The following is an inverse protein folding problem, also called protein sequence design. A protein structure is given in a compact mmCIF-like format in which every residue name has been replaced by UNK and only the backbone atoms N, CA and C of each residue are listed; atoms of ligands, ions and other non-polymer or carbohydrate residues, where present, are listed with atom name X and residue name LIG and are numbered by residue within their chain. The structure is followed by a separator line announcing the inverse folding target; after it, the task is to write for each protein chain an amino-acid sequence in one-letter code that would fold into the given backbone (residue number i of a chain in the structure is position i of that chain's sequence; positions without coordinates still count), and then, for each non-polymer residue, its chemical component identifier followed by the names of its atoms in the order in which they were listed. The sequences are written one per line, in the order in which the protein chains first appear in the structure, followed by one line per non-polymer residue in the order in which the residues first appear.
data_IF_442347637571
#
_entry.id   IF_442347637571
#
_cell.length_a   1.000
_cell.length_b   1.000
_cell.length_c   1.000
_cell.angle_alpha   90.00
_cell.angle_beta   90.00
_cell.angle_gamma   90.00
#
_symmetry.space_group_name_H-M   'P 1'
#
loop_
_entity.id
_entity.type
_entity.pdbx_description
1 polymer ?
#
# COMPACT_ATOMS: atom_id res chain seq x y z
N UNK A 1 -0.47 -19.12 -2.16
CA UNK A 1 -0.52 -18.29 -1.33
C UNK A 1 -0.49 -16.84 -1.92
N UNK A 2 -1.28 -15.82 -1.66
CA UNK A 2 -1.70 -14.26 -2.67
C UNK A 2 -0.64 -13.18 -1.01
N UNK A 3 0.01 -12.32 -1.76
CA UNK A 3 -0.35 -11.36 -0.87
C UNK A 3 -1.10 -10.14 -1.15
N UNK A 4 -1.91 -9.66 -0.26
CA UNK A 4 -2.95 -8.55 -0.08
C UNK A 4 -2.52 -7.74 0.58
N UNK A 5 -2.86 -6.35 0.35
CA UNK A 5 -2.46 -5.51 1.13
C UNK A 5 -3.70 -4.98 2.80
N UNK A 6 -2.75 -5.31 3.84
CA UNK A 6 -3.74 -5.01 4.83
C UNK A 6 -4.06 -3.56 5.11
N UNK A 7 -2.92 -2.20 5.36
CA UNK A 7 -2.94 -1.45 5.46
C UNK A 7 -2.38 -0.27 5.02
N UNK A 8 -2.38 1.09 5.06
CA UNK A 8 -1.77 2.09 4.12
C UNK A 8 -2.25 3.05 4.97
N UNK A 9 -0.90 3.80 5.59
CA UNK A 9 -1.04 4.97 6.16
C UNK A 9 -0.15 6.23 5.09
N UNK A 10 -0.35 7.18 4.85
CA UNK A 10 0.76 8.33 4.47
C UNK A 10 0.00 9.34 4.52
N UNK A 11 1.26 10.40 5.02
CA UNK A 11 1.10 11.76 4.95
C UNK A 11 1.47 12.20 4.31
N UNK A 12 0.93 13.67 3.36
CA UNK A 12 1.10 14.87 2.80
C UNK A 12 2.01 15.93 3.39
N UNK A 13 3.03 15.78 2.80
CA UNK A 13 4.40 16.71 3.71
C UNK A 13 4.14 18.25 2.87
N UNK A 14 3.86 17.92 1.21
CA UNK A 14 3.62 19.44 0.63
C UNK A 14 2.85 19.27 -0.72
N UNK A 15 2.64 20.33 -1.49
CA UNK A 15 2.15 20.27 -2.69
C UNK A 15 2.89 19.54 -3.69
N UNK A 16 1.53 19.05 -4.60
CA UNK A 16 2.66 17.90 -6.03
C UNK A 16 1.82 18.48 -6.64
N UNK A 17 2.29 19.81 -7.63
CA UNK A 17 1.73 20.52 -8.69
C UNK A 17 1.88 19.15 -9.91
N UNK A 18 0.90 19.76 -10.89
CA UNK A 18 0.25 19.14 -12.12
C UNK A 18 1.89 19.06 -12.85
N UNK A 19 2.00 17.59 -13.01
CA UNK A 19 3.09 17.48 -14.07
C UNK A 19 4.77 17.45 -13.33
N UNK A 20 4.33 17.23 -12.22
CA UNK A 20 5.90 17.57 -11.34
C UNK A 20 5.94 15.55 -11.61
N UNK A 21 7.65 15.47 -11.39
CA UNK A 21 8.09 14.65 -11.22
C UNK A 21 8.41 13.59 -10.00
N UNK A 22 8.33 12.73 -9.75
CA UNK A 22 7.85 12.38 -8.60
C UNK A 22 8.69 10.84 -8.46
N UNK A 23 9.55 11.27 -7.60
CA UNK A 23 10.45 10.00 -6.91
C UNK A 23 10.19 9.27 -5.77
N UNK A 24 9.57 7.55 -6.51
CA UNK A 24 9.38 6.84 -4.89
C UNK A 24 10.11 6.11 -4.40
N UNK A 25 10.64 6.08 -3.48
CA UNK A 25 11.65 5.32 -2.58
C UNK A 25 10.89 4.36 -1.55
N UNK A 26 11.11 3.32 -1.22
CA UNK A 26 10.72 2.23 -0.71
C UNK A 26 11.37 1.22 -0.20
N UNK A 27 11.88 0.62 1.27
CA UNK A 27 12.81 -0.38 2.09
C UNK A 27 11.38 -1.01 2.89
N UNK A 28 11.96 -1.86 3.27
CA UNK A 28 11.44 -2.75 4.06
C UNK A 28 11.94 -2.47 5.61
N UNK A 29 10.70 -2.02 6.24
CA UNK A 29 10.87 -1.56 7.70
C UNK A 29 10.85 -2.85 9.28
N UNK A 30 9.94 -3.50 8.70
CA UNK A 30 9.46 -4.69 9.52
C UNK A 30 9.04 -5.98 8.85
N UNK A 31 9.63 -7.32 9.07
CA UNK A 31 9.22 -8.18 8.49
C UNK A 31 8.52 -9.27 9.60
N UNK A 32 7.14 -9.68 9.66
CA UNK A 32 6.66 -10.63 10.34
C UNK A 32 6.27 -11.80 9.87
N UNK A 33 5.97 -12.69 10.70
CA UNK A 33 5.73 -14.20 10.45
C UNK A 33 5.59 -14.50 8.83
N UNK A 34 4.27 -13.46 8.80
CA UNK A 34 3.24 -13.82 7.54
C UNK A 34 3.28 -11.95 6.87
N UNK A 35 4.05 -11.32 7.34
CA UNK A 35 3.42 -9.83 6.79
C UNK A 35 5.01 -9.41 6.46
N UNK A 36 4.79 -7.85 6.09
CA UNK A 36 6.19 -7.12 5.12
C UNK A 36 5.41 -5.52 5.61
N UNK A 37 6.19 -4.79 6.26
CA UNK A 37 6.12 -3.44 6.25
C UNK A 37 6.90 -3.00 5.61
N UNK A 38 6.38 -1.82 4.60
CA UNK A 38 7.57 -0.92 3.77
C UNK A 38 7.35 0.29 4.32
N UNK A 39 7.99 0.47 4.96
CA UNK A 39 8.20 2.22 4.45
C UNK A 39 8.72 3.11 3.00
N UNK A 40 7.63 4.10 2.91
CA UNK A 40 7.87 4.43 1.67
C UNK A 40 7.96 5.98 1.59
N UNK A 41 8.26 6.83 0.59
CA UNK A 41 8.72 8.10 0.80
C UNK A 41 8.63 8.31 -0.86
N UNK A 42 8.16 9.81 -1.17
CA UNK A 42 8.00 10.40 -2.35
C UNK A 42 8.76 11.84 -2.27
N UNK A 43 9.32 11.97 -3.20
CA UNK A 43 9.91 13.19 -3.21
C UNK A 43 10.30 13.84 -4.65
N UNK A 44 9.57 15.71 -4.66
CA UNK A 44 9.65 15.66 -5.87
C UNK A 44 11.23 16.35 -5.97
N UNK A 45 11.14 17.30 -6.67
CA UNK A 45 12.98 18.34 -7.18
C UNK A 45 12.93 19.00 -5.77
N UNK A 46 12.02 19.59 -4.75
CA UNK A 46 12.67 20.55 -4.13
C UNK A 46 12.28 19.57 -2.90
N UNK A 47 11.74 18.57 -2.61
CA UNK A 47 11.03 18.46 -0.87
C UNK A 47 10.24 16.54 -0.87
N UNK A 48 10.52 16.66 -0.07
CA UNK A 48 9.52 15.42 0.56
C UNK A 48 8.39 15.37 0.37
N UNK A 49 7.33 15.09 -0.14
CA UNK A 49 5.85 15.15 -0.34
C UNK A 49 5.03 14.52 0.28
N UNK A 50 5.17 13.39 0.32
CA UNK A 50 5.05 12.35 1.25
C UNK A 50 5.25 11.08 2.09
N UNK A 51 5.14 10.52 2.75
CA UNK A 51 5.55 9.66 3.27
C UNK A 51 4.54 8.78 4.38
N UNK A 52 4.96 7.15 4.46
CA UNK A 52 4.14 6.37 4.90
C UNK A 52 4.31 4.89 5.26
N UNK A 53 3.59 4.01 5.89
CA UNK A 53 3.67 2.80 5.52
C UNK A 53 3.16 1.89 5.01
N UNK A 54 3.41 1.09 4.73
CA UNK A 54 2.19 0.37 3.62
C UNK A 54 2.74 -1.49 4.27
N UNK A 55 1.47 -1.82 4.46
CA UNK A 55 1.67 -3.73 5.09
C UNK A 55 1.19 -4.63 4.36
N UNK A 56 1.80 -5.39 3.85
CA UNK A 56 1.26 -6.39 3.06
C UNK A 56 0.95 -7.76 3.95
N UNK A 57 -0.05 -8.65 3.74
CA UNK A 57 0.07 -10.26 4.46
C UNK A 57 -0.27 -11.37 3.19
N UNK A 58 0.80 -12.18 4.10
CA UNK A 58 0.19 -12.90 3.37
C UNK A 58 -1.14 -13.66 3.00
N UNK A 59 -1.72 -14.41 2.66
CA UNK A 59 -2.86 -15.05 2.63
C UNK A 59 -3.40 -16.48 2.14
N UNK A 60 -4.21 -16.71 1.98
CA UNK A 60 -4.63 -18.10 1.43
C UNK A 60 -5.92 -17.88 0.34
N UNK A 61 -5.24 -18.21 -0.41
CA UNK A 61 -6.00 -17.97 -1.81
C UNK A 61 -7.52 -18.57 -1.73
N UNK A 62 -7.87 -19.53 -1.56
CA UNK A 62 -9.30 -19.62 -1.04
C UNK A 62 -10.18 -19.02 -0.24
N UNK A 63 -9.79 -18.41 0.84
CA UNK A 63 -10.58 -17.82 1.61
C UNK A 63 -9.99 -16.15 1.07
N UNK A 64 -9.21 -15.94 0.36
CA UNK A 64 -9.66 -14.22 -0.22
C UNK A 64 -10.22 -14.72 -1.49
N UNK A 65 -10.58 -15.32 -2.71
CA UNK A 65 -11.29 -15.62 -3.47
C UNK A 65 -12.94 -15.65 -2.67
N UNK A 66 -13.32 -16.58 -1.82
CA UNK A 66 -14.38 -16.51 -1.37
C UNK A 66 -15.02 -15.12 -0.82
N UNK A 67 -13.56 -14.44 0.05
CA UNK A 67 -14.63 -12.77 0.30
C UNK A 67 -14.86 -12.10 -0.61
N UNK A 68 -13.88 -12.56 -2.31
CA UNK A 68 -13.75 -11.50 -2.97
C UNK A 68 -15.54 -11.98 -4.04
N UNK A 69 -15.54 -13.09 -3.68
CA UNK A 69 -17.31 -13.21 -4.81
C UNK A 69 -18.19 -12.86 -4.06
N UNK A 70 -17.92 -12.65 -2.24
CA UNK A 70 -18.90 -12.61 -1.78
C UNK A 70 -19.59 -11.10 -1.60
N UNK A 71 -18.37 -10.19 -1.84
CA UNK A 71 -18.55 -8.89 -1.97
C UNK A 71 -18.82 -8.53 -3.30
N UNK A 72 -19.00 -9.06 -4.11
CA UNK A 72 -18.93 -8.88 -5.58
C UNK A 72 -20.28 -9.08 -5.47
N UNK A 73 -21.10 -10.39 -5.24
CA UNK A 73 -22.53 -10.66 -5.09
C UNK A 73 -23.20 -9.69 -4.30
N UNK A 74 -22.49 -9.08 -3.27
CA UNK A 74 -23.11 -7.78 -2.97
C UNK A 74 -23.24 -6.44 -3.21
N UNK A 75 -22.54 -6.00 -4.24
CA UNK A 75 -22.29 -4.78 -4.97
C UNK A 75 -22.75 -5.07 -5.88
N UNK A 76 -23.27 -6.09 -6.24
CA UNK A 76 -24.20 -5.97 -7.33
C UNK A 76 -25.24 -5.90 -7.55
N UNK A 77 -25.98 -5.75 -6.32
CA UNK A 77 -27.35 -5.41 -6.28
C UNK A 77 -27.49 -3.98 -6.42
#
# INVERSE_FOLDING_TARGET
EVVVGRSIHLEHRGPIPPGAEIRLSGWVERLGPRSVTFNVRAHDSHELVCEGHVTFVAADRSALESKIAHKVNVSAR
#
